data_IF_007547581894
#
_entry.id   IF_007547581894
#
_cell.length_a   1.000
_cell.length_b   1.000
_cell.length_c   1.000
_cell.angle_alpha   90.00
_cell.angle_beta   90.00
_cell.angle_gamma   90.00
#
_symmetry.space_group_name_H-M   'P 1'
#
loop_
_entity.id
_entity.type
_entity.pdbx_description
1 polymer ?
#
# COMPACT_ATOMS: atom_id res chain seq x y z
N UNK A 1 -12.31 0.06 -8.67
CA UNK A 1 -11.59 -0.45 -7.39
C UNK A 1 -10.36 0.60 -7.40
N UNK A 2 -9.28 0.65 -6.29
CA UNK A 2 -8.59 1.45 -6.39
C UNK A 2 -7.06 0.71 -6.29
N UNK A 3 -6.29 0.79 -7.86
CA UNK A 3 -5.25 -0.59 -8.26
C UNK A 3 -4.45 -0.29 -7.09
N UNK A 4 -3.94 0.52 -6.17
CA UNK A 4 -3.08 0.39 -5.08
C UNK A 4 -3.79 -0.37 -4.15
N UNK A 5 -5.19 -0.35 -3.80
CA UNK A 5 -5.71 -1.38 -2.95
C UNK A 5 -5.09 -3.00 -3.63
N UNK A 6 -5.40 -3.46 -4.76
CA UNK A 6 -5.13 -4.18 -5.40
C UNK A 6 -3.56 -4.48 -5.23
N UNK A 7 -2.67 -3.90 -5.36
CA UNK A 7 -0.81 -3.89 -4.77
C UNK A 7 -0.77 -4.45 -3.42
N UNK A 8 -1.25 -3.71 -2.51
CA UNK A 8 -1.47 -3.63 -1.31
C UNK A 8 -1.86 -5.05 -0.68
N UNK A 9 -2.65 -5.46 -1.43
CA UNK A 9 -3.46 -6.84 -0.60
C UNK A 9 -2.62 -8.36 -1.28
N UNK A 10 -1.41 -8.04 -1.94
CA UNK A 10 -0.29 -9.11 -2.44
C UNK A 10 0.36 -9.09 -1.59
N UNK A 11 0.91 -9.81 -0.79
CA UNK A 11 2.33 -9.88 0.29
C UNK A 11 3.22 -10.36 -0.24
N UNK A 12 3.40 -10.73 -1.47
CA UNK A 12 4.67 -10.71 -2.98
C UNK A 12 5.45 -9.69 -3.13
N UNK A 13 4.31 -8.66 -2.83
CA UNK A 13 4.77 -7.05 -3.69
C UNK A 13 5.08 -6.60 -1.64
N UNK A 14 6.43 -5.79 -2.04
CA UNK A 14 7.16 -5.11 -0.95
C UNK A 14 6.10 -3.21 -1.35
N UNK A 15 6.13 -2.44 -0.21
CA UNK A 15 5.98 -1.17 -0.43
C UNK A 15 6.76 -0.56 -1.35
N UNK A 16 7.71 -0.33 -1.22
CA UNK A 16 8.69 0.15 -2.31
C UNK A 16 8.40 -0.29 -3.65
N UNK A 17 8.53 -1.77 -3.69
CA UNK A 17 8.17 -2.12 -5.42
C UNK A 17 6.90 -1.52 -5.91
N UNK A 18 5.68 -1.51 -4.89
CA UNK A 18 4.62 -1.15 -5.49
C UNK A 18 4.71 0.31 -5.84
N UNK A 19 5.75 1.30 -5.02
CA UNK A 19 6.24 2.67 -5.13
C UNK A 19 6.57 3.06 -6.31
N UNK A 20 7.67 1.94 -6.39
CA UNK A 20 8.39 2.21 -7.97
C UNK A 20 7.61 2.10 -9.10
N UNK A 21 6.38 0.93 -8.97
CA UNK A 21 5.53 0.46 -9.99
C UNK A 21 4.78 1.65 -10.66
N UNK A 22 4.19 2.45 -9.47
CA UNK A 22 3.14 3.39 -10.00
C UNK A 22 4.37 5.13 -9.77
N UNK A 23 5.29 4.59 -9.98
CA UNK A 23 6.48 5.97 -11.05
C UNK A 23 6.34 6.78 -9.53
N UNK A 24 6.24 6.30 -8.49
CA UNK A 24 6.39 7.85 -7.30
C UNK A 24 7.98 7.98 -7.51
N UNK A 25 8.76 9.00 -7.50
CA UNK A 25 9.90 9.74 -7.05
C UNK A 25 10.03 9.10 -5.68
N UNK A 26 9.27 9.57 -4.94
CA UNK A 26 10.21 9.03 -3.33
C UNK A 26 8.84 8.52 -2.77
N UNK A 27 9.09 7.83 -1.75
CA UNK A 27 8.15 7.26 -0.43
C UNK A 27 7.59 8.06 0.20
N UNK A 28 7.44 9.13 0.29
CA UNK A 28 6.66 10.18 1.04
C UNK A 28 5.59 10.52 0.47
N UNK A 29 5.75 10.74 -1.07
CA UNK A 29 4.79 11.14 -1.94
C UNK A 29 4.01 10.06 -2.01
N UNK A 30 3.94 8.70 -2.43
CA UNK A 30 3.79 7.35 -1.95
C UNK A 30 2.72 7.21 -0.96
N UNK A 31 3.64 7.45 0.11
CA UNK A 31 2.89 7.70 1.09
C UNK A 31 1.39 8.49 1.34
N UNK A 32 1.53 10.08 0.56
CA UNK A 32 0.61 10.69 1.22
C UNK A 32 -0.68 10.47 0.04
N UNK A 33 -0.43 9.84 -0.97
CA UNK A 33 -1.27 9.70 -2.40
C UNK A 33 -1.61 8.17 -1.70
N UNK A 34 -1.28 7.31 -1.20
CA UNK A 34 -1.85 6.22 -0.63
C UNK A 34 -2.87 6.60 0.81
N UNK A 35 -2.22 7.29 1.72
CA UNK A 35 -3.29 8.20 2.31
C UNK A 35 -4.52 8.56 1.99
N UNK A 36 -4.27 9.57 1.00
CA UNK A 36 -5.38 10.18 0.27
C UNK A 36 -6.64 9.02 -0.01
N UNK A 37 -5.97 7.86 -1.10
CA UNK A 37 -6.76 6.97 -1.61
C UNK A 37 -7.44 5.84 -0.43
N UNK A 38 -6.86 5.07 0.30
CA UNK A 38 -7.51 4.51 1.42
C UNK A 38 -7.81 4.70 2.65
N UNK A 39 -7.55 6.32 2.93
CA UNK A 39 -7.52 6.71 4.59
C UNK A 39 -6.73 6.65 5.31
N UNK A 40 -5.40 5.71 5.57
CA UNK A 40 -4.63 5.11 5.99
C UNK A 40 -2.94 4.77 5.15
N UNK A 41 -2.22 4.81 6.16
CA UNK A 41 -0.95 4.88 5.57
C UNK A 41 -0.57 2.90 4.90
N UNK A 42 0.17 3.14 3.49
CA UNK A 42 0.05 1.82 2.76
C UNK A 42 0.53 0.04 4.11
N UNK A 43 1.77 1.22 4.44
CA UNK A 43 1.89 -0.05 6.05
C UNK A 43 0.47 -0.23 6.67
N UNK A 44 0.47 0.62 7.33
CA UNK A 44 -0.92 0.40 8.25
C UNK A 44 -2.25 -0.20 7.39
N UNK A 45 -2.36 -0.55 6.18
CA UNK A 45 -3.44 -1.12 5.60
C UNK A 45 -2.70 -2.44 5.55
N UNK A 46 -1.94 -2.72 5.26
CA UNK A 46 -0.92 -3.91 5.23
C UNK A 46 -1.31 -4.64 6.82
N UNK A 47 -0.85 -4.03 7.50
CA UNK A 47 -0.82 -4.21 8.99
C UNK A 47 -2.78 -5.06 9.09
N UNK A 48 -3.61 -4.21 8.44
CA UNK A 48 -4.43 -4.45 8.78
C UNK A 48 -5.00 -5.85 8.21
N UNK A 49 -4.58 -6.18 6.86
CA UNK A 49 -4.62 -7.49 6.31
C UNK A 49 -3.85 -8.41 7.07
N UNK A 50 -2.83 -8.58 7.60
CA UNK A 50 -1.73 -9.07 8.18
C UNK A 50 -2.75 -9.72 9.26
N UNK A 51 -3.16 -8.65 9.98
CA UNK A 51 -3.95 -9.09 11.13
C UNK A 51 -5.26 -9.66 11.15
N UNK A 52 -5.72 -9.64 9.88
CA UNK A 52 -7.31 -10.19 9.44
C UNK A 52 -6.73 -11.87 8.84
N UNK A 53 -5.44 -11.84 8.18
CA UNK A 53 -5.14 -13.64 7.67
C UNK A 53 -4.70 -13.97 8.61
N UNK A 54 -4.55 -14.24 10.01
CA UNK A 54 -4.42 -14.59 11.24
C UNK A 54 -5.20 -15.30 12.00
N UNK A 55 -5.98 -15.08 11.89
CA UNK A 55 -7.92 -15.03 12.47
C UNK A 55 -8.67 -15.49 11.81
#
# INVERSE_FOLDING_TARGET
>A
MQEIQRMLKDPALTLTEISDRMRFPNYPNFTKYAKSNLGMSPSEYRQRLEKRAKK
#
